data_IF_720930466597
#
_entry.id   IF_720930466597
#
_cell.length_a   1.000
_cell.length_b   1.000
_cell.length_c   1.000
_cell.angle_alpha   90.00
_cell.angle_beta   90.00
_cell.angle_gamma   90.00
#
_symmetry.space_group_name_H-M   'P 1'
#
loop_
_entity.id
_entity.type
_entity.pdbx_description
1 polymer ?
#
# COMPACT_ATOMS: atom_id res chain seq x y z
N UNK A 1 33.55 16.60 -1.49
CA UNK A 1 33.12 17.50 -0.14
C UNK A 1 32.05 17.39 -0.05
N UNK A 2 31.75 17.06 1.53
CA UNK A 2 30.12 17.40 1.63
C UNK A 2 29.34 18.88 1.48
N UNK A 3 28.39 18.66 1.60
CA UNK A 3 27.86 19.83 1.64
C UNK A 3 27.60 20.54 2.65
N UNK A 4 27.77 20.33 3.69
CA UNK A 4 27.96 20.59 4.94
C UNK A 4 29.22 21.08 5.15
N UNK A 5 29.90 20.39 4.80
CA UNK A 5 31.49 20.89 4.98
C UNK A 5 31.85 22.20 3.90
N UNK A 6 31.71 21.94 2.93
CA UNK A 6 31.67 23.49 2.09
C UNK A 6 30.84 24.35 2.76
N UNK A 7 29.74 24.41 3.44
CA UNK A 7 28.86 25.30 4.17
C UNK A 7 29.54 25.83 5.36
N UNK A 8 30.28 24.99 6.52
CA UNK A 8 30.94 25.67 7.68
C UNK A 8 32.14 26.14 6.80
N UNK A 9 32.72 25.51 5.45
CA UNK A 9 34.39 26.59 5.58
C UNK A 9 33.64 27.91 4.84
N UNK A 10 33.03 27.94 3.90
CA UNK A 10 31.87 29.60 3.68
C UNK A 10 31.82 30.19 4.95
N UNK A 11 30.76 30.02 6.29
CA UNK A 11 30.32 30.58 6.62
C UNK A 11 31.81 31.04 7.90
N UNK A 12 33.04 29.92 7.96
CA UNK A 12 34.17 30.34 8.34
C UNK A 12 35.15 31.65 7.68
N UNK A 13 34.75 31.39 6.42
CA UNK A 13 35.75 32.32 5.62
C UNK A 13 34.59 33.59 5.80
N UNK A 14 33.54 33.69 5.54
CA UNK A 14 32.72 35.17 5.24
C UNK A 14 33.02 35.80 6.79
N UNK A 15 32.62 34.82 8.03
CA UNK A 15 33.60 35.68 9.56
C UNK A 15 34.44 35.92 9.06
N UNK A 16 35.78 35.99 8.84
CA UNK A 16 37.02 35.99 8.59
C UNK A 16 37.13 37.67 8.10
N UNK A 17 36.54 37.39 6.54
CA UNK A 17 36.01 38.75 5.69
C UNK A 17 35.91 39.68 6.46
N UNK A 18 34.49 39.73 7.20
CA UNK A 18 33.42 40.24 8.06
C UNK A 18 34.37 40.95 8.87
N UNK A 19 35.33 40.61 9.76
CA UNK A 19 36.35 41.17 10.76
C UNK A 19 37.28 41.36 10.27
N UNK A 20 37.68 41.44 9.10
CA UNK A 20 38.70 42.57 8.31
C UNK A 20 38.40 43.44 7.99
N UNK A 21 37.00 43.16 7.52
CA UNK A 21 36.07 44.59 6.58
C UNK A 21 35.48 45.82 8.26
N UNK A 22 35.19 44.95 9.24
CA UNK A 22 34.86 45.60 10.03
C UNK A 22 36.50 46.82 10.71
N UNK A 23 37.28 45.89 11.00
CA UNK A 23 38.56 46.92 11.46
C UNK A 23 39.09 47.89 10.32
N UNK A 24 38.78 47.59 8.93
CA UNK A 24 38.97 48.45 8.00
C UNK A 24 38.18 49.64 7.79
N UNK A 25 37.06 48.94 7.59
CA UNK A 25 35.70 50.24 8.11
C UNK A 25 35.86 51.23 9.53
N UNK A 26 36.23 51.04 10.31
CA UNK A 26 36.72 51.35 11.52
C UNK A 26 37.54 52.35 11.33
N UNK A 27 39.05 52.15 10.73
CA UNK A 27 39.55 52.93 10.57
C UNK A 27 39.51 54.18 9.49
N UNK A 28 38.17 54.37 8.81
CA UNK A 28 37.46 54.98 7.71
C UNK A 28 36.59 56.12 8.76
N UNK A 29 35.86 55.35 9.63
CA UNK A 29 34.61 55.86 10.04
C UNK A 29 34.62 56.11 11.71
N UNK A 30 35.73 56.13 12.25
CA UNK A 30 36.63 56.59 13.73
C UNK A 30 35.57 55.60 14.52
N UNK A 31 35.20 54.18 14.41
CA UNK A 31 34.73 53.60 15.60
C UNK A 31 35.01 53.77 16.65
N UNK A 32 34.60 53.99 17.76
CA UNK A 32 35.01 53.47 18.95
C UNK A 32 35.45 52.15 19.36
N UNK A 33 36.06 51.91 19.86
CA UNK A 33 36.85 50.55 20.36
C UNK A 33 35.42 49.29 21.06
N UNK A 34 34.59 49.62 21.75
CA UNK A 34 32.93 49.26 22.28
C UNK A 34 32.30 49.33 21.15
N UNK A 35 32.55 49.87 20.31
CA UNK A 35 31.40 49.25 19.19
C UNK A 35 32.20 48.55 18.21
N UNK A 36 33.68 48.34 18.29
CA UNK A 36 33.62 47.30 17.18
C UNK A 36 33.85 45.86 17.45
N UNK A 37 34.03 45.67 19.43
CA UNK A 37 33.75 44.61 20.32
C UNK A 37 32.17 44.21 20.23
N UNK A 38 31.46 45.09 19.95
CA UNK A 38 30.04 44.35 19.69
C UNK A 38 29.63 43.98 18.80
N UNK A 39 30.44 44.61 17.65
CA UNK A 39 29.69 43.89 16.24
C UNK A 39 30.91 42.64 15.79
N UNK A 40 32.09 42.13 16.45
CA UNK A 40 32.52 41.46 16.21
C UNK A 40 31.82 40.23 17.09
N UNK A 41 31.60 40.78 18.15
CA UNK A 41 30.73 39.74 19.12
C UNK A 41 29.34 38.95 18.50
N UNK A 42 28.65 40.13 18.08
CA UNK A 42 27.73 40.03 17.06
C UNK A 42 27.56 39.02 16.14
N UNK A 43 28.87 39.10 14.97
CA UNK A 43 29.60 37.99 14.36
C UNK A 43 29.66 36.55 14.66
N UNK A 44 30.44 36.58 15.55
CA UNK A 44 30.58 35.73 16.43
C UNK A 44 29.75 34.53 16.87
N UNK A 45 28.69 35.33 17.65
CA UNK A 45 27.54 34.51 18.14
C UNK A 45 26.48 34.29 16.75
N UNK A 46 26.62 35.05 15.33
CA UNK A 46 25.68 34.77 14.78
C UNK A 46 26.38 33.39 13.84
N UNK A 47 27.62 33.55 13.79
CA UNK A 47 28.57 31.99 13.50
C UNK A 47 28.40 31.07 14.37
N UNK A 48 28.48 30.88 15.55
CA UNK A 48 27.89 29.74 16.37
C UNK A 48 26.55 29.68 16.03
N UNK A 49 25.77 30.38 16.25
CA UNK A 49 24.34 29.91 15.96
C UNK A 49 23.91 29.45 14.52
N UNK A 50 25.17 29.54 13.44
CA UNK A 50 24.28 28.83 12.17
C UNK A 50 25.17 28.06 12.22
N UNK A 51 26.33 27.19 13.16
CA UNK A 51 27.21 26.09 13.07
C UNK A 51 26.11 25.15 13.74
N UNK A 52 25.44 25.90 15.21
CA UNK A 52 24.61 25.25 15.73
C UNK A 52 22.90 24.38 15.15
N UNK A 53 22.61 25.35 14.49
CA UNK A 53 21.43 24.94 13.39
C UNK A 53 21.76 23.94 12.51
N UNK A 54 22.98 24.21 11.63
CA UNK A 54 23.40 23.17 11.18
C UNK A 54 23.81 21.55 11.32
N UNK A 55 24.34 21.97 13.06
CA UNK A 55 24.42 20.56 13.67
C UNK A 55 22.77 19.85 14.22
N UNK A 56 21.87 20.36 14.70
CA UNK A 56 20.62 20.24 14.45
C UNK A 56 19.90 19.53 13.39
N UNK A 57 20.06 19.92 12.46
CA UNK A 57 19.35 19.75 10.90
C UNK A 57 19.94 18.38 10.63
N UNK A 58 21.47 17.82 11.14
CA UNK A 58 22.40 17.31 10.53
C UNK A 58 21.85 15.94 11.87
N UNK A 59 21.16 16.29 13.10
CA UNK A 59 21.14 15.27 14.15
C UNK A 59 19.82 14.69 13.70
N UNK A 60 18.73 15.32 13.14
CA UNK A 60 17.32 15.42 12.76
C UNK A 60 17.65 14.65 11.84
N UNK A 61 18.23 14.45 10.36
CA UNK A 61 18.43 13.66 9.33
C UNK A 61 18.95 12.48 9.41
N UNK A 62 19.90 12.71 10.90
CA UNK A 62 20.28 10.94 10.99
C UNK A 62 19.25 10.39 12.07
N UNK A 63 18.80 11.02 12.95
CA UNK A 63 17.45 10.60 13.67
C UNK A 63 16.50 9.96 12.73
N UNK A 64 16.45 10.59 11.44
CA UNK A 64 14.91 10.54 10.44
C UNK A 64 15.48 8.36 9.92
N UNK A 65 17.21 9.08 9.71
CA UNK A 65 17.30 7.59 9.05
C UNK A 65 17.49 6.60 10.00
N UNK A 66 17.88 6.64 11.16
CA UNK A 66 17.99 5.79 12.11
C UNK A 66 16.68 5.10 12.68
N UNK A 67 15.42 6.06 12.50
CA UNK A 67 14.29 6.16 13.66
C UNK A 67 13.15 6.12 12.03
N UNK A 68 13.21 5.16 10.98
CA UNK A 68 12.25 5.64 9.83
C UNK A 68 10.36 5.70 10.66
N UNK A 69 10.45 5.34 11.42
CA UNK A 69 8.94 5.72 12.18
C UNK A 69 8.69 6.85 12.66
N UNK A 70 9.31 7.81 12.79
CA UNK A 70 9.47 9.12 13.36
C UNK A 70 8.64 10.00 12.19
N UNK A 71 8.46 9.86 10.96
CA UNK A 71 7.61 10.20 9.72
C UNK A 71 6.06 9.57 9.78
N UNK A 72 6.16 8.60 10.63
CA UNK A 72 4.51 8.27 10.57
C UNK A 72 3.71 9.00 12.00
N UNK A 73 2.43 8.89 11.95
CA UNK A 73 1.81 9.48 12.67
C UNK A 73 1.82 9.01 14.18
N UNK A 74 1.74 10.01 15.44
CA UNK A 74 2.05 9.22 16.73
C UNK A 74 1.48 8.24 17.37
N UNK A 75 0.05 7.61 16.41
CA UNK A 75 -0.10 6.46 16.75
C UNK A 75 0.52 5.40 16.05
N UNK A 76 0.56 5.80 14.59
CA UNK A 76 1.47 4.29 13.84
C UNK A 76 3.10 4.48 14.62
N UNK A 77 3.92 5.14 15.04
CA UNK A 77 4.83 5.05 15.91
C UNK A 77 4.91 4.52 17.32
N UNK A 78 3.78 4.56 17.58
CA UNK A 78 3.03 3.98 18.92
C UNK A 78 3.10 2.61 18.83
N UNK A 79 2.01 1.77 17.47
CA UNK A 79 2.10 0.33 17.17
C UNK A 79 3.59 0.05 16.66
N UNK A 80 4.14 0.77 15.94
CA UNK A 80 5.40 0.21 14.88
C UNK A 80 6.34 -0.40 16.52
N UNK A 81 6.85 0.38 17.15
CA UNK A 81 7.49 0.82 18.46
C UNK A 81 7.20 -0.46 19.58
N UNK A 82 5.64 -0.59 19.43
CA UNK A 82 5.32 -1.50 20.11
C UNK A 82 5.25 -3.39 20.13
N UNK A 83 5.33 -3.30 18.57
CA UNK A 83 5.17 -4.72 17.70
C UNK A 83 6.95 -5.12 17.71
N UNK A 84 7.85 -3.76 17.31
CA UNK A 84 9.34 -4.01 17.38
C UNK A 84 10.08 -4.70 18.87
N UNK A 85 9.39 -3.97 20.38
CA UNK A 85 9.40 -4.20 21.25
C UNK A 85 8.63 -5.36 21.69
N UNK A 86 7.99 -5.93 21.25
CA UNK A 86 7.25 -7.09 21.40
C UNK A 86 8.21 -8.11 20.62
N UNK A 87 8.73 -8.31 19.57
CA UNK A 87 9.48 -9.25 18.71
C UNK A 87 10.36 -9.81 19.34
N UNK A 88 11.14 -8.24 20.08
CA UNK A 88 12.49 -8.38 20.79
C UNK A 88 12.07 -9.16 21.81
N UNK A 89 11.20 -8.87 22.54
CA UNK A 89 11.02 -9.96 24.28
C UNK A 89 10.75 -11.18 23.65
N UNK A 90 10.03 -11.55 22.07
CA UNK A 90 9.79 -12.92 22.22
C UNK A 90 11.11 -13.78 21.76
N UNK A 91 11.91 -12.74 20.57
CA UNK A 91 13.41 -13.69 20.24
C UNK A 91 14.35 -13.58 21.39
N UNK A 92 14.10 -13.05 22.44
CA UNK A 92 15.06 -12.96 23.54
C UNK A 92 14.44 -14.44 25.04
N UNK A 93 13.58 -14.80 24.85
CA UNK A 93 12.76 -15.63 25.73
C UNK A 93 13.48 -16.64 24.93
N UNK A 94 13.08 -18.13 26.20
CA UNK A 94 13.58 -19.85 25.85
C UNK A 94 11.49 -19.57 25.08
N UNK A 95 11.61 -19.64 23.31
CA UNK A 95 10.21 -19.89 23.29
C UNK A 95 9.65 -20.84 22.82
N UNK A 96 8.18 -20.99 23.07
CA UNK A 96 7.76 -22.69 22.78
C UNK A 96 7.49 -22.15 21.32
N UNK A 97 7.01 -23.51 20.45
CA UNK A 97 7.07 -23.86 19.54
C UNK A 97 5.69 -22.54 18.65
N UNK A 98 5.32 -22.03 19.26
CA UNK A 98 3.78 -21.34 18.56
C UNK A 98 4.57 -19.70 18.88
N UNK A 99 5.39 -19.79 19.94
CA UNK A 99 6.49 -18.53 19.33
C UNK A 99 7.38 -18.73 18.20
N UNK A 100 7.73 -19.77 18.14
CA UNK A 100 8.40 -19.55 17.30
C UNK A 100 7.94 -19.47 15.47
N UNK A 101 6.94 -20.22 15.52
CA UNK A 101 6.45 -19.90 14.19
C UNK A 101 5.39 -18.48 14.30
N UNK A 102 4.85 -18.17 15.21
CA UNK A 102 4.95 -16.57 15.23
C UNK A 102 6.32 -15.50 14.81
N UNK A 103 6.99 -16.12 15.48
CA UNK A 103 8.34 -14.74 14.80
C UNK A 103 8.64 -15.30 13.46
N UNK A 104 8.77 -16.54 13.19
CA UNK A 104 8.89 -17.27 11.88
C UNK A 104 8.03 -16.20 10.56
N UNK A 105 6.82 -16.29 10.95
CA UNK A 105 5.93 -15.53 10.45
C UNK A 105 5.94 -13.78 9.85
N UNK A 106 5.85 -13.13 11.08
CA UNK A 106 6.43 -11.64 10.81
C UNK A 106 8.03 -11.73 10.46
N UNK A 107 9.10 -13.00 10.11
CA UNK A 107 10.02 -12.06 9.21
C UNK A 107 9.81 -12.44 7.84
N UNK A 108 8.50 -13.21 7.66
CA UNK A 108 7.80 -13.13 6.26
C UNK A 108 7.72 -11.86 5.87
N UNK A 109 7.01 -10.82 6.71
CA UNK A 109 6.74 -9.45 6.28
C UNK A 109 7.46 -8.46 6.03
N UNK A 110 8.94 -8.69 6.29
CA UNK A 110 10.27 -8.49 5.81
C UNK A 110 10.28 -8.32 4.44
N UNK A 111 10.13 -9.58 3.77
CA UNK A 111 10.30 -10.62 2.39
C UNK A 111 9.56 -9.76 1.94
N UNK A 112 8.00 -9.38 2.24
CA UNK A 112 6.84 -8.95 1.24
C UNK A 112 7.02 -7.51 0.99
N UNK A 113 7.31 -6.98 1.93
CA UNK A 113 7.78 -5.71 1.85
C UNK A 113 8.64 -5.40 0.71
N UNK A 114 9.86 -5.94 1.04
CA UNK A 114 10.98 -5.91 -0.13
C UNK A 114 10.56 -6.42 -1.61
N UNK A 115 9.27 -7.27 -1.47
CA UNK A 115 9.23 -7.61 -2.90
C UNK A 115 8.30 -6.85 -3.27
N UNK A 116 7.21 -5.74 -2.56
CA UNK A 116 6.19 -4.96 -3.05
C UNK A 116 6.59 -3.68 -3.40
N UNK A 117 8.24 -3.23 -2.36
CA UNK A 117 9.36 -2.43 -2.90
C UNK A 117 9.71 -2.25 -3.61
N UNK A 118 9.75 -3.21 -5.02
CA UNK A 118 10.13 -3.75 -5.86
C UNK A 118 9.33 -3.61 -7.30
N UNK A 119 7.94 -3.79 -6.69
CA UNK A 119 6.73 -4.28 -7.63
C UNK A 119 6.55 -5.37 -7.76
N UNK A 120 7.58 -6.23 -7.40
CA UNK A 120 7.10 -8.38 -7.70
C UNK A 120 6.21 -8.01 -6.69
N UNK A 121 5.68 -9.73 -6.97
CA UNK A 121 4.63 -10.75 -6.71
C UNK A 121 4.55 -10.75 -5.18
N UNK A 122 3.68 -10.76 -4.92
CA UNK A 122 4.26 -11.54 -3.14
C UNK A 122 2.72 -12.19 -2.83
N UNK A 123 2.87 -12.73 -1.63
CA UNK A 123 1.73 -13.73 -1.16
C UNK A 123 1.09 -12.94 -0.18
N UNK A 124 -0.54 -12.68 -0.58
CA UNK A 124 -1.43 -12.24 1.13
C UNK A 124 -2.14 -13.16 1.34
N UNK A 125 -2.54 -13.47 2.94
CA UNK A 125 -3.25 -13.86 2.94
C UNK A 125 -5.00 -14.03 3.86
N UNK A 126 -5.17 -13.13 2.30
CA UNK A 126 -7.17 -12.97 2.72
C UNK A 126 -7.00 -12.50 1.03
N UNK A 127 -7.86 -13.07 0.71
CA UNK A 127 -8.53 -12.53 -0.54
C UNK A 127 -9.48 -11.42 -0.28
N UNK A 128 -10.34 -11.33 0.14
CA UNK A 128 -10.92 -10.77 0.86
C UNK A 128 -10.53 -8.87 1.20
N UNK A 129 -9.98 -9.23 1.93
CA UNK A 129 -9.28 -7.97 2.35
C UNK A 129 -8.34 -7.42 1.31
N UNK A 130 -7.61 -8.03 0.51
CA UNK A 130 -6.81 -7.92 -0.73
C UNK A 130 -7.78 -6.90 -1.58
N UNK A 131 -8.88 -7.69 -1.68
CA UNK A 131 -10.18 -7.02 -2.78
C UNK A 131 -10.49 -5.53 -2.65
N UNK A 132 -10.70 -5.54 -1.28
CA UNK A 132 -11.20 -4.79 -0.53
C UNK A 132 -10.65 -3.24 -0.53
N UNK A 133 -9.02 -3.41 -0.39
CA UNK A 133 -7.99 -2.45 -0.15
C UNK A 133 -8.29 -1.87 -2.00
N UNK A 134 -8.17 -2.72 -2.79
CA UNK A 134 -8.27 -3.15 -4.56
C UNK A 134 -9.33 -1.22 -4.68
N UNK A 135 -10.40 -1.95 -4.30
CA UNK A 135 -11.73 -1.73 -4.34
C UNK A 135 -12.05 -0.05 -3.85
N UNK A 136 -11.15 -0.11 -2.67
CA UNK A 136 -11.38 1.70 -1.82
C UNK A 136 -10.35 2.01 -2.59
N UNK A 137 -9.57 2.06 -3.51
CA UNK A 137 -8.96 3.01 -4.57
C UNK A 137 -8.82 3.00 -5.54
N UNK A 138 -10.20 2.71 -6.27
CA UNK A 138 -10.89 3.08 -7.17
C UNK A 138 -11.80 4.28 -7.57
N UNK A 139 -11.85 5.08 -8.25
CA UNK A 139 -12.63 6.13 -8.95
C UNK A 139 -13.62 5.81 -9.41
N UNK A 140 -14.50 6.81 -9.81
CA UNK A 140 -15.95 6.63 -10.54
C UNK A 140 -15.08 6.59 -12.11
N UNK A 141 -15.92 5.83 -12.97
CA UNK A 141 -15.38 5.82 -14.58
C UNK A 141 -14.09 4.50 -14.36
N UNK A 142 -13.36 3.94 -13.48
CA UNK A 142 -12.80 2.45 -13.53
C UNK A 142 -13.08 1.28 -13.31
N UNK A 143 -12.64 0.50 -13.35
CA UNK A 143 -13.38 -0.79 -13.75
C UNK A 143 -12.63 -1.88 -12.83
N UNK A 144 -13.35 -3.14 -12.40
CA UNK A 144 -12.99 -3.97 -11.33
C UNK A 144 -13.50 -5.09 -12.00
N UNK A 145 -13.15 -5.84 -12.55
CA UNK A 145 -13.24 -7.07 -13.46
C UNK A 145 -12.83 -8.21 -11.98
N UNK A 146 -14.05 -9.61 -12.19
CA UNK A 146 -13.60 -10.57 -11.23
C UNK A 146 -13.88 -12.02 -12.08
N UNK A 147 -13.40 -13.03 -12.04
CA UNK A 147 -13.59 -13.87 -12.65
C UNK A 147 -13.49 -15.09 -11.88
N UNK A 148 -14.39 -15.98 -10.70
CA UNK A 148 -14.78 -16.95 -9.89
C UNK A 148 -15.41 -18.19 -9.81
N UNK A 149 -14.67 -19.01 -9.33
CA UNK A 149 -15.24 -20.42 -9.09
C UNK A 149 -15.86 -20.31 -7.66
N UNK A 150 -15.45 -19.44 -7.24
CA UNK A 150 -15.93 -19.40 -5.62
C UNK A 150 -17.50 -18.98 -5.38
N UNK A 151 -18.47 -19.94 -5.46
CA UNK A 151 -19.58 -20.14 -5.43
C UNK A 151 -20.02 -20.23 -4.38
N UNK A 152 -19.68 -20.97 -2.77
CA UNK A 152 -20.36 -21.19 -2.16
C UNK A 152 -20.85 -20.23 -0.96
N UNK A 153 -22.61 -20.30 -0.42
CA UNK A 153 -23.05 -18.90 0.24
C UNK A 153 -22.48 -17.91 0.96
N UNK A 154 -21.42 -18.96 1.76
CA UNK A 154 -20.57 -18.81 2.98
C UNK A 154 -19.83 -17.38 2.81
N UNK A 155 -19.08 -17.63 1.29
CA UNK A 155 -18.43 -16.64 0.71
C UNK A 155 -18.71 -15.35 0.60
N UNK A 156 -20.32 -15.19 1.22
CA UNK A 156 -21.05 -13.92 0.90
C UNK A 156 -21.59 -13.31 1.76
N UNK A 157 -22.06 -14.08 2.79
CA UNK A 157 -23.34 -14.24 3.77
C UNK A 157 -22.34 -14.07 4.87
N UNK A 158 -21.23 -14.89 5.20
CA UNK A 158 -20.73 -15.52 6.60
C UNK A 158 -19.19 -15.22 6.37
N UNK A 159 -19.10 -13.97 7.98
CA UNK A 159 -17.88 -13.47 7.97
C UNK A 159 -17.34 -12.32 8.03
N UNK A 160 -17.04 -11.19 8.99
CA UNK A 160 -16.93 -10.02 8.89
C UNK A 160 -16.24 -9.59 7.59
N UNK A 161 -15.42 -9.73 6.91
CA UNK A 161 -14.44 -9.10 5.65
C UNK A 161 -15.49 -9.53 4.71
N UNK A 162 -16.64 -10.63 4.53
CA UNK A 162 -16.75 -11.13 3.10
C UNK A 162 -18.14 -10.09 2.94
N UNK A 163 -18.97 -9.81 4.30
CA UNK A 163 -20.34 -9.02 4.24
C UNK A 163 -19.65 -7.37 3.95
N UNK A 164 -18.91 -7.47 4.62
CA UNK A 164 -18.02 -6.03 4.17
C UNK A 164 -17.36 -5.79 2.83
N UNK A 165 -17.03 -6.30 2.09
CA UNK A 165 -16.43 -6.91 1.24
C UNK A 165 -17.91 -6.55 0.23
N UNK A 166 -18.88 -6.92 0.08
CA UNK A 166 -19.82 -6.86 -0.80
C UNK A 166 -20.20 -5.73 -0.39
N UNK A 167 -20.37 -5.34 0.97
CA UNK A 167 -20.98 -3.63 0.92
C UNK A 167 -20.46 -2.65 0.11
N UNK A 168 -19.13 -2.95 0.30
CA UNK A 168 -18.05 -1.74 -0.22
C UNK A 168 -18.36 -2.03 -1.94
N UNK A 169 -18.69 -2.68 -2.63
CA UNK A 169 -18.50 -3.67 -3.79
C UNK A 169 -19.71 -2.81 -4.70
N UNK A 170 -20.92 -3.28 -3.81
CA UNK A 170 -21.97 -2.01 -3.75
C UNK A 170 -22.25 -0.34 -3.71
N UNK A 171 -21.14 -0.18 -3.04
CA UNK A 171 -20.87 1.48 -2.68
C UNK A 171 -20.27 1.86 -4.02
N UNK A 172 -19.19 1.02 -4.10
CA UNK A 172 -18.07 1.34 -5.54
C UNK A 172 -19.29 1.62 -6.86
N UNK A 173 -19.82 0.59 -6.96
CA UNK A 173 -20.68 0.26 -8.58
C UNK A 173 -21.75 1.54 -8.34
N UNK A 174 -22.45 1.85 -7.32
CA UNK A 174 -23.37 3.25 -7.06
C UNK A 174 -22.36 4.54 -7.44
N UNK A 175 -20.83 4.12 -6.48
CA UNK A 175 -20.46 5.65 -7.28
C UNK A 175 -19.65 5.98 -8.25
N UNK A 176 -20.31 4.84 -9.31
CA UNK A 176 -19.69 4.60 -10.81
C UNK A 176 -18.70 4.02 -10.91
N UNK A 177 -18.09 2.93 -10.20
CA UNK A 177 -16.91 1.99 -11.28
C UNK A 177 -17.43 0.87 -11.39
N UNK A 178 -16.90 0.84 -12.75
CA UNK A 178 -17.08 -0.37 -13.27
C UNK A 178 -16.91 -1.72 -12.68
N UNK A 179 -18.09 -2.79 -12.08
CA UNK A 179 -17.87 -4.16 -11.64
C UNK A 179 -18.26 -4.80 -12.39
N UNK A 180 -17.38 -5.66 -13.34
CA UNK A 180 -17.98 -6.97 -13.79
C UNK A 180 -17.72 -8.19 -12.90
N UNK A 181 -18.72 -8.78 -12.78
CA UNK A 181 -18.16 -10.28 -12.31
C UNK A 181 -18.82 -11.25 -13.09
N UNK A 182 -18.07 -12.61 -13.01
CA UNK A 182 -18.31 -13.78 -13.45
C UNK A 182 -18.33 -15.18 -13.16
N UNK A 183 -19.07 -15.59 -12.70
CA UNK A 183 -19.66 -16.76 -11.83
C UNK A 183 -19.06 -18.14 -12.54
N UNK A 184 -18.32 -18.62 -12.32
CA UNK A 184 -17.94 -20.46 -12.92
C UNK A 184 -18.35 -21.02 -12.08
N UNK A 185 -19.27 -21.73 -12.69
CA UNK A 185 -20.35 -22.69 -12.12
C UNK A 185 -19.69 -24.29 -12.36
N UNK A 186 -19.98 -25.12 -11.33
CA UNK A 186 -19.55 -26.60 -11.60
C UNK A 186 -20.94 -27.11 -12.11
N UNK A 187 -22.29 -27.19 -11.82
CA UNK A 187 -23.38 -27.73 -12.64
C UNK A 187 -24.35 -26.80 -12.31
N UNK A 188 -25.83 -27.26 -12.70
CA UNK A 188 -27.14 -26.26 -11.76
C UNK A 188 -27.31 -26.29 -10.65
N UNK A 189 -26.76 -26.58 -9.68
CA UNK A 189 -26.98 -27.13 -8.50
C UNK A 189 -25.70 -25.80 -7.87
N UNK A 190 -24.75 -25.96 -8.44
CA UNK A 190 -23.76 -24.11 -7.75
C UNK A 190 -25.09 -22.60 -8.56
N UNK A 191 -25.28 -23.27 -9.83
CA UNK A 191 -26.43 -21.59 -10.29
C UNK A 191 -27.76 -21.23 -9.01
N UNK A 192 -28.43 -22.64 -8.48
CA UNK A 192 -29.35 -22.50 -7.85
C UNK A 192 -28.98 -21.84 -6.54
N UNK A 193 -27.63 -21.83 -6.16
CA UNK A 193 -27.31 -22.09 -4.90
C UNK A 193 -26.63 -20.52 -4.61
N UNK A 194 -25.69 -20.07 -5.44
CA UNK A 194 -25.42 -18.69 -6.01
C UNK A 194 -26.59 -16.86 -6.64
N UNK A 195 -27.47 -17.87 -7.52
CA UNK A 195 -28.66 -16.89 -7.74
C UNK A 195 -29.13 -15.90 -7.52
N UNK A 196 -29.35 -15.85 -5.96
CA UNK A 196 -30.27 -14.89 -5.01
C UNK A 196 -28.75 -13.79 -4.94
N UNK A 197 -27.43 -14.18 -4.97
CA UNK A 197 -26.21 -13.56 -4.88
C UNK A 197 -26.35 -12.98 -6.15
N UNK A 198 -26.09 -13.50 -7.59
CA UNK A 198 -26.37 -12.72 -8.53
C UNK A 198 -27.48 -11.88 -8.64
N UNK A 199 -28.55 -11.98 -8.16
CA UNK A 199 -29.74 -10.64 -8.53
C UNK A 199 -29.66 -9.76 -7.75
N UNK A 200 -28.81 -10.19 -6.10
CA UNK A 200 -28.34 -8.67 -5.50
C UNK A 200 -27.43 -8.09 -6.13
N UNK A 201 -26.47 -8.81 -6.68
CA UNK A 201 -25.30 -7.82 -7.37
C UNK A 201 -26.02 -7.15 -8.66
N UNK A 202 -26.66 -7.40 -9.62
CA UNK A 202 -27.06 -7.30 -10.69
C UNK A 202 -28.38 -5.88 -9.85
N UNK A 203 -28.90 -6.12 -8.86
CA UNK A 203 -29.87 -4.70 -8.50
C UNK A 203 -28.99 -4.07 -7.91
N UNK A 204 -27.84 -4.25 -7.72
CA UNK A 204 -26.65 -2.75 -7.51
C UNK A 204 -25.75 -2.42 -8.40
N UNK A 205 -26.21 -2.22 -9.50
CA UNK A 205 -25.12 -1.93 -10.98
C UNK A 205 -23.93 -3.01 -10.96
N UNK A 206 -23.66 -3.88 -10.67
CA UNK A 206 -22.45 -4.85 -10.73
C UNK A 206 -23.30 -5.57 -12.03
N UNK A 207 -22.26 -5.32 -13.20
CA UNK A 207 -22.37 -6.47 -14.70
C UNK A 207 -22.61 -8.22 -14.01
N UNK A 208 -23.08 -8.75 -14.05
CA UNK A 208 -22.90 -10.32 -13.72
C UNK A 208 -23.27 -10.76 -14.95
N UNK A 209 -22.46 -12.10 -15.04
CA UNK A 209 -22.28 -13.15 -15.76
C UNK A 209 -21.75 -14.42 -15.22
N UNK A 210 -22.56 -15.24 -15.77
CA UNK A 210 -21.98 -16.74 -15.60
C UNK A 210 -21.81 -17.79 -16.63
N UNK A 211 -21.01 -19.06 -16.42
CA UNK A 211 -20.65 -19.80 -17.26
C UNK A 211 -20.45 -20.96 -16.48
N UNK A 212 -21.03 -22.51 -16.98
CA UNK A 212 -20.54 -23.63 -16.73
C UNK A 212 -19.18 -24.30 -17.11
N UNK A 213 -18.66 -24.47 -16.16
CA UNK A 213 -16.83 -24.90 -16.24
C UNK A 213 -16.97 -26.20 -17.65
N UNK A 214 -17.78 -26.71 -17.83
CA UNK A 214 -17.34 -27.87 -18.86
C UNK A 214 -18.09 -27.11 -20.15
N UNK A 215 -18.46 -25.81 -20.09
CA UNK A 215 -18.56 -24.79 -21.67
C UNK A 215 -17.63 -23.89 -21.81
N UNK A 216 -16.87 -24.28 -21.40
CA UNK A 216 -15.39 -23.11 -21.51
C UNK A 216 -14.55 -24.11 -22.04
N UNK A 217 -14.19 -23.42 -23.10
CA UNK A 217 -13.31 -24.06 -24.51
C UNK A 217 -12.30 -24.36 -23.62
N UNK A 218 -11.60 -23.64 -22.69
CA UNK A 218 -10.14 -24.01 -21.87
C UNK A 218 -9.92 -24.01 -20.52
N UNK A 219 -9.47 -25.14 -19.29
CA UNK A 219 -9.54 -25.23 -17.99
C UNK A 219 -8.62 -23.79 -17.47
N UNK A 220 -9.30 -22.92 -16.56
CA UNK A 220 -8.60 -21.82 -16.08
C UNK A 220 -7.63 -22.53 -15.65
N UNK A 221 -6.45 -21.49 -15.51
CA UNK A 221 -5.35 -21.93 -14.70
C UNK A 221 -5.74 -21.49 -12.99
N UNK A 222 -6.31 -20.57 -12.86
CA UNK A 222 -6.77 -20.31 -11.62
C UNK A 222 -8.02 -20.37 -11.05
N UNK A 223 -8.39 -20.90 -10.13
CA UNK A 223 -9.62 -20.69 -9.09
C UNK A 223 -10.11 -19.39 -9.08
N UNK A 224 -9.63 -18.52 -8.78
CA UNK A 224 -10.40 -17.07 -8.97
C UNK A 224 -9.19 -15.87 -9.41
N UNK A 225 -9.73 -14.84 -10.27
CA UNK A 225 -8.83 -13.94 -10.17
C UNK A 225 -9.28 -12.67 -9.93
N UNK A 226 -9.18 -11.63 -9.86
CA UNK A 226 -9.27 -10.12 -9.72
C UNK A 226 -8.38 -9.30 -10.43
N UNK A 227 -9.04 -8.32 -11.01
CA UNK A 227 -7.60 -6.81 -11.71
C UNK A 227 -8.84 -5.75 -12.04
N UNK A 228 -7.86 -4.64 -11.85
CA UNK A 228 -7.92 -3.32 -11.93
C UNK A 228 -6.59 -3.01 -12.90
N UNK A 229 -6.96 -2.48 -14.73
CA UNK A 229 -5.98 -2.37 -15.50
C UNK A 229 -5.81 -0.74 -14.61
N UNK A 230 -6.46 -0.21 -14.91
CA UNK A 230 -6.02 1.73 -14.12
C UNK A 230 -5.20 1.59 -13.05
N UNK A 231 -5.53 0.46 -12.15
CA UNK A 231 -4.68 0.75 -10.27
C UNK A 231 -3.31 -0.39 -11.16
N UNK A 232 -3.46 -1.13 -12.34
CA UNK A 232 -1.99 -1.75 -12.32
C UNK A 232 -1.66 -3.25 -11.81
N UNK A 233 -2.96 -3.46 -10.97
CA UNK A 233 -3.19 -4.29 -10.05
C UNK A 233 -3.50 -5.94 -10.13
N UNK A 234 -3.60 -7.05 -9.95
CA UNK A 234 -4.09 -8.26 -10.17
C UNK A 234 -3.52 -9.42 -8.89
N UNK A 235 -5.51 -9.93 -8.23
CA UNK A 235 -5.17 -10.81 -7.72
C UNK A 235 -5.77 -11.96 -7.91
N UNK A 236 -5.00 -12.97 -7.33
CA UNK A 236 -5.34 -14.73 -8.30
C UNK A 236 -4.55 -15.57 -6.98
N UNK A 237 -5.96 -15.98 -7.15
CA UNK A 237 -6.09 -17.36 -6.19
C UNK A 237 -6.15 -18.46 -6.99
N UNK A 238 -5.07 -19.43 -6.66
CA UNK A 238 -4.65 -20.85 -7.47
C UNK A 238 -5.36 -21.90 -7.06
N UNK A 239 -6.19 -22.01 -6.15
CA UNK A 239 -6.88 -22.74 -5.61
C UNK A 239 -7.77 -22.59 -4.61
N UNK A 240 -8.90 -23.28 -5.38
CA UNK A 240 -10.36 -23.50 -4.52
C UNK A 240 -10.72 -23.55 -2.91
N UNK A 241 -9.38 -24.95 -2.67
CA UNK A 241 -9.71 -24.79 -1.36
C UNK A 241 -8.75 -23.65 -0.24
N UNK A 242 -8.17 -22.52 -0.73
CA UNK A 242 -6.90 -21.72 -0.31
C UNK A 242 -7.49 -20.61 -0.41
N UNK A 243 -8.72 -20.08 0.01
CA UNK A 243 -9.06 -18.80 -0.02
C UNK A 243 -8.15 -17.39 0.84
N UNK A 244 -6.89 -18.59 1.55
CA UNK A 244 -6.69 -17.54 2.75
C UNK A 244 -5.33 -17.42 2.19
N UNK A 245 -5.03 -17.75 0.60
CA UNK A 245 -3.45 -17.67 0.44
C UNK A 245 -3.63 -17.11 -1.19
N UNK A 246 -3.91 -15.69 -1.75
CA UNK A 246 -3.24 -14.79 -2.97
C UNK A 246 -2.29 -14.46 -3.26
N UNK A 247 -2.03 -14.51 -4.20
CA UNK A 247 -1.01 -13.60 -5.06
C UNK A 247 -1.18 -12.26 -5.71
N UNK A 248 -0.78 -11.78 -4.97
CA UNK A 248 -1.17 -9.69 -5.42
C UNK A 248 0.33 -9.93 -6.61
N UNK A 249 0.19 -9.03 -7.71
CA UNK A 249 0.68 -8.94 -9.26
C UNK A 249 0.79 -7.43 -9.24
N UNK A 250 1.54 -6.78 -9.61
CA UNK A 250 1.94 -5.60 -10.19
C UNK A 250 2.74 -5.62 -11.57
N UNK A 251 3.11 -7.24 -11.89
CA UNK A 251 2.78 -7.28 -13.41
C UNK A 251 2.19 -6.53 -14.60
N UNK A 252 2.71 -5.97 -15.66
CA UNK A 252 1.44 -5.51 -16.70
C UNK A 252 1.55 -6.37 -17.62
N UNK A 253 2.07 -7.52 -17.96
CA UNK A 253 1.83 -8.87 -18.47
C UNK A 253 0.98 -9.68 -18.01
N UNK A 254 1.13 -9.80 -17.04
CA UNK A 254 0.16 -11.20 -16.10
C UNK A 254 -1.00 -10.20 -16.13
N UNK A 255 -1.17 -8.44 -16.07
CA UNK A 255 -2.10 -7.93 -15.82
C UNK A 255 -3.44 -8.19 -16.96
N UNK A 256 -2.10 -7.84 -18.38
CA UNK A 256 -3.10 -8.02 -19.58
C UNK A 256 -3.41 -9.55 -19.84
N UNK A 257 -2.37 -10.79 -19.41
CA UNK A 257 -2.81 -12.15 -19.98
C UNK A 257 -4.29 -12.01 -18.47
N UNK A 258 -4.77 -11.69 -17.54
CA UNK A 258 -5.72 -11.67 -16.83
C UNK A 258 -6.92 -10.87 -17.34
N UNK A 259 -6.76 -9.92 -18.34
CA UNK A 259 -7.86 -9.38 -18.99
C UNK A 259 -8.11 -10.10 -20.29
N UNK A 260 -7.00 -10.36 -20.72
CA UNK A 260 -7.33 -11.30 -21.87
C UNK A 260 -8.16 -12.29 -21.65
N UNK A 261 -7.66 -12.87 -20.59
CA UNK A 261 -8.35 -14.38 -20.25
C UNK A 261 -10.14 -13.65 -19.53
N UNK A 262 -10.37 -12.68 -19.16
CA UNK A 262 -11.36 -12.09 -18.25
C UNK A 262 -12.75 -12.10 -19.48
N UNK A 263 -12.08 -11.54 -20.84
CA UNK A 263 -12.42 -11.13 -21.53
C UNK A 263 -13.15 -12.56 -22.47
N UNK A 264 -12.17 -13.55 -22.35
CA UNK A 264 -12.75 -14.79 -23.21
C UNK A 264 -13.10 -15.49 -22.78
N UNK A 265 -13.29 -15.32 -21.56
CA UNK A 265 -14.56 -16.12 -20.42
C UNK A 265 -15.85 -15.53 -20.92
N UNK A 266 -15.79 -13.98 -20.56
CA UNK A 266 -17.08 -13.17 -20.84
C UNK A 266 -17.90 -13.61 -22.19
N UNK A 267 -17.03 -13.70 -23.63
CA UNK A 267 -17.43 -13.99 -24.79
C UNK A 267 -18.26 -15.42 -24.65
N UNK A 268 -17.95 -16.25 -23.56
CA UNK A 268 -18.41 -17.37 -23.64
C UNK A 268 -19.67 -17.77 -22.59
N UNK A 269 -19.99 -16.60 -21.78
CA UNK A 269 -20.90 -16.39 -20.52
C UNK A 269 -21.79 -16.07 -20.93
N UNK A 270 -22.72 -16.41 -20.10
CA UNK A 270 -24.55 -16.35 -20.37
C UNK A 270 -24.50 -14.60 -19.34
N UNK A 271 -24.89 -13.23 -19.93
CA UNK A 271 -24.88 -12.20 -19.28
C UNK A 271 -26.15 -12.52 -18.23
N UNK A 272 -26.21 -12.32 -17.02
CA UNK A 272 -26.99 -12.45 -15.64
C UNK A 272 -28.29 -11.26 -16.30
N UNK A 273 -29.30 -11.53 -17.15
CA UNK A 273 -30.61 -10.81 -16.84
C UNK A 273 -31.30 -10.97 -15.42
N UNK A 274 -31.95 -9.98 -14.95
CA UNK A 274 -32.90 -9.79 -13.73
C UNK A 274 -34.43 -11.19 -14.29
N UNK A 275 -34.97 -11.98 -13.79
CA UNK A 275 -36.23 -11.83 -14.28
C UNK A 275 -37.07 -10.56 -13.42
N UNK A 276 -37.55 -10.33 -14.31
CA UNK A 276 -38.87 -8.92 -13.96
C UNK A 276 -39.59 -9.53 -12.89
N UNK A 277 -39.44 -9.06 -11.87
CA UNK A 277 -40.60 -9.10 -10.60
C UNK A 277 -41.76 -9.43 -11.01
N UNK A 278 -42.92 -10.49 -11.36
CA UNK A 278 -44.18 -10.21 -11.32
C UNK A 278 -44.69 -8.75 -10.76
#
# INVERSE_FOLDING_TARGET
>A
MSRVIFLRLFIGLFGLVFIVLTFWLSVYFHLGTSTKIVIVLAFALATIFAELVIAIDNLEKRLKAAFPSLELSLKEQIVVNETIMLYNKLKKKKTDISTQIAIADFEKIHHLLKQAEKGGDFTFHDIYAAKMIILEELKPGQSFKVASNLIEPFYWKSGKYATEHTKLNYRQAKKGVHIERIFILKNEDDFSKIKDIMDEQAQNNIDVFYVFKNDLNKLLPYASFALSEELSVGVISHREDLLGKVTITSNNEIIAELDWQFDNIKKQSNKFSMAKKP
#
